data_IF_760869094131
#
_entry.id   IF_760869094131
#
_cell.length_a   1.000
_cell.length_b   1.000
_cell.length_c   1.000
_cell.angle_alpha   90.00
_cell.angle_beta   90.00
_cell.angle_gamma   90.00
#
_symmetry.space_group_name_H-M   'P 1'
#
loop_
_entity.id
_entity.type
_entity.pdbx_description
1 polymer ?
#
# COMPACT_ATOMS: atom_id res chain seq x y z
N UNK A 1 42.04 -2.75 64.15
CA UNK A 1 42.03 -3.82 62.82
C UNK A 1 40.82 -3.58 62.70
N UNK A 2 40.37 -2.75 61.64
CA UNK A 2 39.15 -3.06 60.95
C UNK A 2 39.42 -2.33 59.40
N UNK A 3 38.90 -3.39 58.46
CA UNK A 3 39.25 -3.58 56.88
C UNK A 3 38.19 -3.11 56.50
N UNK A 4 37.71 -2.14 55.65
CA UNK A 4 37.04 -1.75 54.92
C UNK A 4 37.07 -2.05 53.63
N UNK A 5 36.10 -2.66 53.16
CA UNK A 5 35.63 -3.67 52.23
C UNK A 5 34.55 -2.20 51.16
N UNK A 6 35.29 -2.03 50.14
CA UNK A 6 34.99 -1.22 48.92
C UNK A 6 33.83 -2.03 48.18
N UNK A 7 32.63 -1.77 48.12
CA UNK A 7 32.20 -2.61 47.00
C UNK A 7 31.46 -1.56 45.84
N UNK A 8 31.75 -1.87 45.28
CA UNK A 8 31.62 -1.35 43.56
C UNK A 8 30.65 -1.97 43.29
N UNK A 9 29.71 -1.44 43.35
CA UNK A 9 27.99 -1.24 42.52
C UNK A 9 28.36 -1.05 40.95
N UNK A 10 28.25 -1.98 40.51
CA UNK A 10 28.24 -2.21 38.99
C UNK A 10 26.64 -1.80 38.42
N UNK A 11 26.74 -0.52 38.30
CA UNK A 11 25.43 0.09 37.34
C UNK A 11 24.77 -0.42 36.33
N UNK A 12 24.40 -1.68 36.32
CA UNK A 12 23.84 -1.95 34.61
C UNK A 12 22.47 -1.38 34.44
N UNK A 13 23.30 0.30 32.93
CA UNK A 13 22.30 0.86 32.71
C UNK A 13 21.69 -0.06 31.86
N UNK A 14 20.44 -0.31 31.82
CA UNK A 14 19.35 -0.91 30.43
C UNK A 14 19.46 -0.01 29.31
N UNK A 15 19.87 -0.65 28.21
CA UNK A 15 19.68 0.39 26.85
C UNK A 15 18.34 -0.26 26.30
N UNK A 16 18.20 1.31 26.89
CA UNK A 16 16.50 1.76 26.25
C UNK A 16 16.61 1.59 24.52
N UNK A 17 16.23 0.83 23.88
CA UNK A 17 15.54 0.97 22.02
C UNK A 17 14.82 1.48 21.68
N UNK A 18 15.19 2.84 21.85
CA UNK A 18 14.52 4.02 21.49
C UNK A 18 14.10 3.70 20.11
N UNK A 19 12.50 2.90 19.98
CA UNK A 19 11.95 3.03 18.56
C UNK A 19 11.54 4.16 17.96
N UNK A 20 12.15 4.69 17.37
CA UNK A 20 11.99 5.90 16.28
C UNK A 20 10.47 6.42 16.43
N UNK A 21 9.46 7.52 16.94
CA UNK A 21 8.38 7.94 16.91
C UNK A 21 7.49 7.45 15.26
N UNK A 22 6.63 7.31 15.55
CA UNK A 22 6.07 7.29 13.89
C UNK A 22 6.45 8.66 12.88
N UNK A 23 6.18 9.84 14.21
CA UNK A 23 5.99 10.91 13.25
C UNK A 23 7.88 11.32 12.87
N UNK A 24 8.38 11.19 13.32
CA UNK A 24 10.11 10.97 13.06
C UNK A 24 10.36 10.52 11.91
N UNK A 25 9.71 9.07 11.71
CA UNK A 25 10.03 8.33 10.28
C UNK A 25 9.85 8.80 9.39
N UNK A 26 8.46 9.62 9.57
CA UNK A 26 7.90 10.15 8.27
C UNK A 26 8.61 11.42 8.10
N UNK A 27 9.24 11.85 7.91
CA UNK A 27 10.05 13.41 8.13
C UNK A 27 11.31 13.22 7.89
N UNK A 28 12.19 11.83 7.94
CA UNK A 28 13.01 11.18 7.42
C UNK A 28 12.97 11.19 6.46
N UNK A 29 12.14 9.92 5.87
CA UNK A 29 11.69 9.74 4.52
C UNK A 29 11.30 11.15 3.43
N UNK A 30 10.46 11.87 4.16
CA UNK A 30 10.26 13.07 3.21
C UNK A 30 11.46 14.04 2.91
N UNK A 31 12.20 13.88 3.98
CA UNK A 31 13.81 14.29 3.49
C UNK A 31 14.81 13.53 2.55
N UNK A 32 14.68 12.13 2.55
CA UNK A 32 14.95 11.57 1.59
C UNK A 32 14.62 11.32 -0.14
N UNK A 33 13.42 11.54 -0.18
CA UNK A 33 12.56 11.85 -1.11
C UNK A 33 12.78 13.27 -1.60
N UNK A 34 13.12 14.32 -0.60
CA UNK A 34 12.93 15.85 -1.12
C UNK A 34 14.39 15.47 -2.04
N UNK A 35 15.37 15.40 -1.45
CA UNK A 35 17.42 14.77 -1.42
C UNK A 35 17.12 14.31 -2.82
N UNK A 36 16.56 13.07 -2.64
CA UNK A 36 16.44 12.46 -4.41
C UNK A 36 15.73 13.16 -5.76
N UNK A 37 14.80 14.09 -5.02
CA UNK A 37 14.14 14.90 -6.11
C UNK A 37 15.01 16.39 -6.67
N UNK A 38 15.60 17.04 -5.69
CA UNK A 38 16.24 18.02 -5.82
C UNK A 38 17.83 17.45 -6.75
N UNK A 39 18.51 15.89 -6.50
CA UNK A 39 19.06 15.61 -7.87
C UNK A 39 18.92 15.26 -8.90
N UNK A 40 17.53 14.54 -8.39
CA UNK A 40 17.73 13.53 -9.74
C UNK A 40 16.28 14.36 -11.02
N UNK A 41 15.82 15.33 -10.49
CA UNK A 41 14.58 16.20 -10.92
C UNK A 41 13.75 15.96 -11.37
N UNK A 42 12.92 14.52 -10.45
CA UNK A 42 12.04 13.58 -10.64
C UNK A 42 11.26 13.77 -8.84
N UNK A 43 9.67 13.85 -9.31
CA UNK A 43 9.13 14.53 -8.25
C UNK A 43 9.05 13.48 -7.31
N UNK A 44 9.12 13.91 -6.03
CA UNK A 44 8.82 13.38 -4.87
C UNK A 44 8.39 12.02 -5.08
N UNK A 45 7.09 12.88 -5.15
CA UNK A 45 6.07 11.68 -5.32
C UNK A 45 6.28 10.23 -5.59
N UNK A 46 7.07 10.25 -6.83
CA UNK A 46 7.71 8.60 -7.86
C UNK A 46 8.41 7.96 -6.58
N UNK A 47 9.49 8.22 -5.73
CA UNK A 47 10.00 8.06 -4.86
C UNK A 47 9.27 7.05 -3.73
N UNK A 48 8.44 8.06 -3.32
CA UNK A 48 7.40 7.99 -2.08
C UNK A 48 6.48 6.50 -2.69
N UNK A 49 6.51 6.60 -3.54
CA UNK A 49 5.13 5.67 -4.17
C UNK A 49 5.93 3.93 -4.28
N UNK A 50 6.92 4.37 -4.92
CA UNK A 50 7.44 3.01 -4.99
C UNK A 50 8.32 2.38 -3.82
N UNK A 51 8.56 3.33 -3.05
CA UNK A 51 9.27 2.87 -1.39
C UNK A 51 7.61 2.53 -0.57
N UNK A 52 6.61 3.04 -0.60
CA UNK A 52 5.40 2.51 0.18
C UNK A 52 4.84 0.57 -0.90
N UNK A 53 5.31 0.69 -1.70
CA UNK A 53 4.97 -0.19 -2.95
C UNK A 53 5.79 -1.43 -2.19
N UNK A 54 7.33 -1.25 -2.48
CA UNK A 54 7.99 -1.97 -1.75
C UNK A 54 7.74 -2.84 -0.25
N UNK A 55 7.79 -1.75 0.71
CA UNK A 55 7.33 -2.16 1.81
C UNK A 55 6.01 -3.60 1.92
N UNK A 56 5.15 -2.96 1.21
CA UNK A 56 3.59 -3.08 1.05
C UNK A 56 4.28 -5.35 0.66
N UNK A 57 5.16 -4.82 -0.55
CA UNK A 57 5.41 -6.44 -1.08
C UNK A 57 6.53 -7.16 -0.18
N UNK A 58 7.20 -6.30 0.67
CA UNK A 58 8.36 -7.10 1.82
C UNK A 58 7.25 -8.00 3.07
N UNK A 59 6.32 -6.79 3.41
CA UNK A 59 5.20 -7.23 4.59
C UNK A 59 4.61 -8.95 4.18
N UNK A 60 4.30 -8.77 2.78
CA UNK A 60 3.54 -9.96 2.39
C UNK A 60 3.95 -11.09 1.53
N UNK A 61 5.64 -11.29 1.81
CA UNK A 61 6.66 -11.43 0.86
C UNK A 61 7.88 -12.39 2.12
N UNK A 62 8.05 -13.34 2.30
CA UNK A 62 8.89 -14.13 3.20
C UNK A 62 10.44 -14.35 2.80
N UNK A 63 10.45 -14.37 1.32
CA UNK A 63 11.60 -14.53 0.33
C UNK A 63 12.64 -13.31 -0.09
N UNK A 64 12.21 -12.12 0.28
CA UNK A 64 12.76 -11.01 0.54
C UNK A 64 13.07 -10.81 1.51
N UNK A 65 14.42 -10.05 1.91
CA UNK A 65 15.67 -9.92 2.97
C UNK A 65 14.08 -8.57 4.01
N UNK A 66 14.60 -8.99 4.88
CA UNK A 66 13.58 -7.86 6.43
C UNK A 66 14.59 -6.41 5.71
N UNK A 67 13.32 -5.26 5.79
CA UNK A 67 13.88 -3.96 5.58
C UNK A 67 14.68 -3.27 7.06
N UNK A 68 15.83 -2.93 6.89
CA UNK A 68 17.09 -2.52 7.55
C UNK A 68 17.34 -1.16 8.01
N UNK A 69 16.59 -0.85 6.70
CA UNK A 69 16.69 1.10 6.81
C UNK A 69 15.09 1.68 6.91
N UNK A 70 15.82 2.98 6.44
CA UNK A 70 13.79 3.90 6.58
C UNK A 70 13.47 3.77 5.16
N UNK A 71 14.65 3.47 4.42
CA UNK A 71 13.68 3.54 2.44
C UNK A 71 13.62 1.66 2.48
N UNK A 72 12.37 1.77 1.92
CA UNK A 72 12.02 -0.03 1.76
C UNK A 72 12.59 -0.53 0.20
N UNK A 73 12.61 0.14 -0.69
CA UNK A 73 12.91 -0.03 -1.91
C UNK A 73 14.32 -0.87 -2.12
N UNK A 74 14.07 -1.88 -2.64
CA UNK A 74 15.01 -3.53 -2.79
C UNK A 74 15.75 -3.30 -4.39
N UNK A 75 16.63 -3.34 -4.25
CA UNK A 75 17.37 -3.55 -5.51
C UNK A 75 18.28 -4.78 -5.26
N UNK A 76 17.60 -5.95 -6.47
CA UNK A 76 18.53 -7.26 -6.44
C UNK A 76 19.81 -6.84 -6.46
N UNK A 77 20.51 -8.21 -5.98
CA UNK A 77 22.20 -8.43 -5.93
C UNK A 77 22.74 -7.56 -7.67
N UNK A 78 22.09 -8.96 -8.67
CA UNK A 78 22.52 -8.58 -9.85
C UNK A 78 22.16 -7.62 -10.74
N UNK A 79 21.23 -6.63 -9.85
CA UNK A 79 20.62 -5.49 -10.76
C UNK A 79 22.21 -4.27 -9.92
N UNK A 80 21.97 -4.85 -8.68
CA UNK A 80 23.26 -3.95 -7.84
C UNK A 80 24.57 -3.67 -8.69
N UNK A 81 24.75 -4.71 -8.36
CA UNK A 81 26.32 -5.36 -9.24
C UNK A 81 26.20 -4.96 -10.23
N UNK A 82 25.56 -5.45 -11.01
CA UNK A 82 25.78 -6.07 -12.40
C UNK A 82 25.59 -7.55 -13.02
N UNK A 83 24.84 -8.04 -14.05
CA UNK A 83 24.38 -9.61 -14.06
C UNK A 83 25.66 -10.24 -14.21
N UNK A 84 26.84 -9.74 -14.81
CA UNK A 84 28.04 -9.91 -14.83
C UNK A 84 29.04 -10.00 -14.01
N UNK A 85 28.71 -9.41 -12.70
CA UNK A 85 29.74 -9.59 -12.30
C UNK A 85 29.85 -10.63 -10.91
N UNK A 86 31.15 -11.22 -10.45
CA UNK A 86 31.07 -12.74 -9.59
C UNK A 86 31.04 -11.98 -8.30
N UNK A 87 31.36 -10.99 -8.38
CA UNK A 87 31.11 -10.05 -6.75
C UNK A 87 29.81 -9.67 -6.39
N UNK A 88 28.50 -9.58 -6.17
CA UNK A 88 27.17 -9.67 -5.86
C UNK A 88 27.08 -8.91 -4.20
N UNK A 89 27.92 -8.81 -4.11
CA UNK A 89 28.56 -7.87 -2.09
C UNK A 89 28.97 -6.55 -3.10
N UNK A 90 29.43 -6.10 -4.12
CA UNK A 90 30.85 -5.30 -4.77
C UNK A 90 30.04 -4.23 -3.92
N UNK A 91 30.63 -3.01 -3.50
CA UNK A 91 30.24 -1.92 -3.05
C UNK A 91 31.43 -1.04 -3.70
N UNK A 92 32.65 -1.38 -4.61
CA UNK A 92 33.20 -0.11 -5.23
C UNK A 92 32.47 -0.15 -6.26
N UNK A 93 32.36 1.55 -6.56
CA UNK A 93 31.31 1.98 -7.73
C UNK A 93 31.75 1.87 -8.86
N UNK A 94 33.10 2.31 -9.12
CA UNK A 94 33.80 2.22 -10.19
C UNK A 94 33.20 0.71 -10.89
N UNK A 95 33.96 -0.48 -9.73
CA UNK A 95 33.96 -2.24 -10.25
C UNK A 95 31.98 -2.51 -10.92
N UNK A 96 31.22 -1.83 -10.44
CA UNK A 96 30.52 -2.18 -10.44
C UNK A 96 29.23 -1.69 -11.62
N UNK A 97 30.05 -0.17 -11.88
CA UNK A 97 29.91 0.39 -13.37
C UNK A 97 29.95 -0.24 -14.14
N UNK A 98 31.38 -0.80 -14.32
CA UNK A 98 32.25 -1.63 -15.21
C UNK A 98 31.53 -2.64 -15.81
N UNK A 99 30.55 -3.43 -14.64
CA UNK A 99 29.29 -4.73 -14.75
C UNK A 99 28.18 -4.51 -14.89
N UNK A 100 27.69 -3.00 -15.55
CA UNK A 100 26.77 -1.97 -15.80
C UNK A 100 25.42 -2.40 -14.55
N UNK A 101 26.29 -2.70 -13.24
CA UNK A 101 25.27 -2.18 -11.82
C UNK A 101 25.06 -0.99 -11.77
N UNK A 102 23.77 -1.01 -11.05
CA UNK A 102 23.11 0.23 -10.70
C UNK A 102 23.49 0.75 -9.28
N UNK A 103 24.62 -0.33 -8.44
CA UNK A 103 24.58 0.91 -7.17
C UNK A 103 25.79 1.91 -7.31
N UNK A 104 25.38 2.64 -6.58
CA UNK A 104 26.53 4.37 -6.67
C UNK A 104 26.60 4.25 -5.03
N UNK A 105 27.63 5.13 -4.67
CA UNK A 105 28.15 6.09 -3.76
C UNK A 105 26.97 6.99 -3.19
N UNK A 106 25.67 7.52 -3.02
CA UNK A 106 25.25 8.31 -2.83
C UNK A 106 25.37 9.27 -1.96
N UNK A 107 25.83 8.79 -0.51
CA UNK A 107 26.28 9.74 0.21
C UNK A 107 27.44 10.60 -0.14
N UNK A 108 28.58 10.39 -0.31
CA UNK A 108 29.87 10.15 -0.90
C UNK A 108 30.73 9.71 0.35
N UNK A 109 30.67 8.72 1.01
CA UNK A 109 31.36 7.93 2.06
C UNK A 109 32.22 6.64 1.23
N UNK A 110 32.36 7.19 -0.17
CA UNK A 110 33.11 6.24 -0.91
C UNK A 110 32.71 4.81 -1.29
N UNK A 111 31.13 4.15 -0.60
CA UNK A 111 31.41 2.90 -0.79
C UNK A 111 29.88 2.89 -1.67
N UNK A 112 29.70 2.12 -2.60
CA UNK A 112 28.16 1.77 -2.79
C UNK A 112 27.51 0.90 -1.78
N UNK A 113 26.78 0.96 -1.12
CA UNK A 113 26.29 -0.06 -0.08
C UNK A 113 24.78 -0.14 -0.10
N UNK A 114 24.18 -1.15 -0.65
CA UNK A 114 22.97 -1.64 -0.69
C UNK A 114 21.99 -1.89 0.26
N UNK A 115 22.45 -1.62 1.69
CA UNK A 115 21.58 -1.87 2.99
C UNK A 115 21.89 0.06 3.30
N UNK A 116 22.66 1.11 2.83
CA UNK A 116 22.38 2.55 3.10
C UNK A 116 21.02 3.23 2.27
N UNK A 117 20.11 4.11 2.67
CA UNK A 117 18.99 4.57 2.47
C UNK A 117 19.27 5.46 1.26
N UNK A 118 20.43 6.14 1.46
CA UNK A 118 20.83 7.00 0.41
C UNK A 118 21.36 6.21 -0.55
N UNK A 119 22.18 5.41 -0.64
CA UNK A 119 22.77 4.93 -1.93
C UNK A 119 21.53 3.68 -3.00
N UNK A 120 20.48 3.46 -2.09
CA UNK A 120 19.59 3.06 -2.52
C UNK A 120 18.81 3.65 -3.22
N UNK A 121 18.55 5.00 -2.76
CA UNK A 121 17.58 5.81 -3.12
C UNK A 121 18.06 6.74 -4.44
N UNK A 122 18.88 6.78 -4.46
CA UNK A 122 20.29 7.61 -5.61
C UNK A 122 20.18 6.45 -6.56
N UNK A 123 20.99 5.52 -6.41
CA UNK A 123 21.10 4.41 -7.15
C UNK A 123 19.68 4.15 -8.27
N UNK A 124 18.45 4.15 -7.14
CA UNK A 124 16.91 3.92 -8.14
C UNK A 124 16.80 5.27 -8.87
N UNK A 125 17.10 6.47 -8.07
CA UNK A 125 16.97 7.77 -8.71
C UNK A 125 17.45 8.09 -10.42
N UNK A 126 19.10 7.56 -10.78
CA UNK A 126 19.86 7.27 -11.39
C UNK A 126 19.06 6.97 -12.51
N UNK A 127 18.41 5.47 -12.17
CA UNK A 127 17.92 4.79 -12.96
C UNK A 127 16.40 5.09 -13.64
N UNK A 128 15.94 5.78 -12.67
CA UNK A 128 14.41 6.12 -13.26
C UNK A 128 15.30 7.67 -14.31
N UNK A 129 15.96 8.47 -13.83
CA UNK A 129 16.52 9.56 -14.60
C UNK A 129 17.47 8.59 -16.01
N UNK A 130 17.96 7.73 -16.17
CA UNK A 130 18.14 6.93 -17.05
C UNK A 130 17.07 7.13 -18.25
N UNK A 131 16.18 6.98 -17.74
CA UNK A 131 15.07 7.26 -19.24
C UNK A 131 14.42 8.00 -19.43
N UNK A 132 14.41 9.54 -18.38
CA UNK A 132 13.68 10.52 -18.83
C UNK A 132 13.40 11.04 -17.37
N UNK A 133 12.25 12.08 -16.97
CA UNK A 133 11.99 12.71 -16.24
C UNK A 133 10.78 13.09 -16.11
N UNK A 134 9.93 12.94 -17.03
CA UNK A 134 8.31 13.09 -17.41
C UNK A 134 7.28 11.84 -17.30
N UNK A 135 6.46 11.65 -16.95
CA UNK A 135 5.42 10.54 -16.71
C UNK A 135 5.58 9.47 -17.47
N UNK A 136 6.04 9.65 -18.73
CA UNK A 136 6.29 8.54 -19.95
C UNK A 136 7.20 7.50 -19.70
N UNK A 137 8.80 8.30 -19.70
CA UNK A 137 9.65 7.56 -19.64
C UNK A 137 9.80 7.29 -17.91
N UNK A 138 9.36 7.73 -16.92
CA UNK A 138 9.45 6.94 -15.70
C UNK A 138 8.26 5.75 -15.87
N UNK A 139 7.48 5.95 -16.37
CA UNK A 139 6.60 4.68 -17.04
C UNK A 139 7.16 3.50 -17.27
N UNK A 140 8.40 3.85 -17.96
CA UNK A 140 8.68 3.03 -19.00
C UNK A 140 9.71 2.50 -18.33
N UNK A 141 10.81 3.31 -17.03
CA UNK A 141 11.93 2.46 -16.17
C UNK A 141 11.01 1.51 -14.72
N UNK A 142 9.62 1.86 -14.62
CA UNK A 142 9.09 1.21 -13.80
C UNK A 142 8.77 0.05 -14.60
N UNK A 143 8.18 -0.13 -15.72
CA UNK A 143 8.41 -1.51 -16.58
C UNK A 143 9.63 -2.11 -16.50
N UNK A 144 10.35 -2.05 -17.10
CA UNK A 144 11.89 -2.40 -17.05
C UNK A 144 12.48 -3.12 -15.68
N UNK A 145 11.90 -2.07 -14.65
CA UNK A 145 12.17 -2.73 -13.22
C UNK A 145 11.27 -4.18 -12.65
N UNK A 146 10.26 -3.46 -12.96
CA UNK A 146 9.04 -4.51 -12.41
C UNK A 146 9.05 -5.52 -13.05
N UNK A 147 8.79 -5.28 -14.70
CA UNK A 147 8.24 -6.19 -15.40
C UNK A 147 7.08 -6.50 -15.01
N UNK A 148 5.76 -5.91 -14.97
CA UNK A 148 4.38 -6.28 -14.37
C UNK A 148 3.51 -4.84 -14.21
N UNK A 149 2.74 -4.95 -15.45
CA UNK A 149 1.97 -3.77 -16.14
C UNK A 149 1.16 -3.07 -14.14
N UNK A 150 0.52 -4.76 -13.51
CA UNK A 150 -0.35 -4.70 -12.23
C UNK A 150 0.98 -3.75 -11.54
N UNK A 151 1.89 -3.82 -11.07
CA UNK A 151 2.36 -3.25 -10.57
C UNK A 151 2.81 -2.08 -10.79
N UNK A 152 3.31 -2.06 -12.06
CA UNK A 152 3.49 -0.16 -12.33
C UNK A 152 2.05 0.60 -11.94
N UNK A 153 1.01 -0.33 -12.82
CA UNK A 153 0.04 0.34 -12.53
C UNK A 153 -0.63 0.96 -10.59
N UNK A 154 0.02 -0.24 -9.83
CA UNK A 154 -0.46 0.12 -8.73
C UNK A 154 0.78 1.63 -8.17
N UNK A 155 1.53 1.65 -8.25
CA UNK A 155 3.03 2.28 -8.28
C UNK A 155 2.29 3.73 -8.69
N UNK A 156 1.86 3.80 -9.87
CA UNK A 156 1.14 5.10 -10.66
C UNK A 156 0.13 5.25 -9.54
N UNK A 157 -0.91 4.70 -9.12
CA UNK A 157 -1.77 5.46 -8.37
C UNK A 157 -1.52 5.90 -7.09
N UNK A 158 -0.30 5.13 -6.33
CA UNK A 158 0.02 5.70 -4.86
C UNK A 158 0.84 6.98 -5.43
N UNK A 159 1.58 7.54 -6.56
CA UNK A 159 2.00 8.57 -7.30
C UNK A 159 1.30 9.74 -7.41
N UNK A 160 -0.15 9.56 -7.69
CA UNK A 160 -1.73 10.21 -7.87
C UNK A 160 -2.02 10.76 -7.03
N UNK A 161 -2.27 9.82 -5.55
CA UNK A 161 -2.20 10.10 -4.60
C UNK A 161 -1.43 11.19 -3.65
N UNK A 162 -0.23 10.47 -3.62
CA UNK A 162 1.03 11.81 -2.99
C UNK A 162 1.04 13.33 -3.77
N UNK A 163 0.79 12.83 -4.81
CA UNK A 163 0.68 14.22 -5.67
C UNK A 163 -0.77 14.91 -5.34
N UNK A 164 -1.67 14.10 -5.17
CA UNK A 164 -3.06 15.36 -4.99
C UNK A 164 -2.66 15.62 -3.52
N UNK A 165 -2.82 15.11 -2.24
CA UNK A 165 -2.57 15.32 -1.46
C UNK A 165 -1.70 15.74 -0.62
N UNK A 166 -0.13 15.56 -1.54
CA UNK A 166 0.92 16.52 -0.70
C UNK A 166 1.71 16.06 0.15
N UNK A 167 0.99 14.81 0.93
CA UNK A 167 2.01 14.16 2.12
C UNK A 167 1.27 12.49 1.91
N UNK A 168 2.29 11.51 2.34
CA UNK A 168 2.61 10.22 2.78
C UNK A 168 1.53 9.74 3.45
N UNK A 169 0.89 10.72 4.51
CA UNK A 169 0.34 10.12 5.94
C UNK A 169 -1.01 9.92 5.41
N UNK A 170 -1.49 9.13 4.42
CA UNK A 170 -2.85 8.52 3.94
C UNK A 170 -2.88 7.41 4.94
N UNK A 171 -3.24 7.42 6.38
CA UNK A 171 -3.53 6.24 7.10
C UNK A 171 -4.68 6.06 7.71
N UNK A 172 -5.65 7.67 7.20
CA UNK A 172 -7.30 7.10 8.09
C UNK A 172 -7.95 6.54 7.40
N UNK A 173 -8.82 6.05 7.95
CA UNK A 173 -9.93 4.88 7.36
C UNK A 173 -11.15 5.33 8.19
N UNK A 174 -12.54 5.01 7.43
CA UNK A 174 -13.66 4.97 7.26
C UNK A 174 -14.35 3.81 7.70
N UNK A 175 -15.82 4.30 8.09
CA UNK A 175 -16.47 2.91 8.30
C UNK A 175 -17.39 3.22 7.01
N UNK A 176 -17.37 2.18 6.16
CA UNK A 176 -18.74 2.51 5.11
C UNK A 176 -19.81 2.85 4.94
N UNK A 177 -20.43 2.69 5.71
CA UNK A 177 -22.05 2.86 6.14
C UNK A 177 -21.90 3.98 7.15
N UNK A 178 -22.56 5.47 6.85
CA UNK A 178 -22.48 6.67 8.00
C UNK A 178 -23.42 5.98 9.17
N UNK A 179 -22.85 6.40 9.92
CA UNK A 179 -22.96 5.94 11.73
C UNK A 179 -24.68 6.51 11.98
N UNK A 180 -25.34 7.06 10.87
CA UNK A 180 -26.59 7.55 11.07
C UNK A 180 -27.75 6.52 10.39
N UNK A 181 -26.69 5.87 9.81
CA UNK A 181 -28.04 4.62 9.25
C UNK A 181 -27.90 3.80 10.09
N UNK A 182 -28.89 2.71 9.91
CA UNK A 182 -29.29 1.25 10.69
C UNK A 182 -28.48 0.47 10.08
N UNK A 183 -27.87 -0.57 10.75
CA UNK A 183 -26.99 -1.78 9.47
C UNK A 183 -26.63 -2.77 10.78
N UNK A 184 -26.78 -3.99 10.37
CA UNK A 184 -26.18 -4.86 11.03
C UNK A 184 -25.23 -5.65 10.30
N UNK A 185 -24.07 -6.45 11.02
CA UNK A 185 -22.85 -7.38 10.13
C UNK A 185 -22.66 -8.45 11.36
N UNK A 186 -22.16 -9.24 10.83
CA UNK A 186 -21.30 -10.45 11.53
C UNK A 186 -20.31 -10.74 10.94
N UNK A 187 -18.97 -11.87 11.43
CA UNK A 187 -18.38 -12.56 10.66
C UNK A 187 -18.92 -12.94 9.63
N UNK A 188 -18.79 -13.26 8.48
CA UNK A 188 -19.06 -13.89 7.69
C UNK A 188 -18.01 -14.57 6.59
N UNK A 189 -16.96 -14.87 7.15
CA UNK A 189 -15.64 -14.90 6.33
C UNK A 189 -15.59 -16.38 6.48
N UNK A 190 -15.14 -17.19 5.29
CA UNK A 190 -15.47 -18.71 4.91
C UNK A 190 -16.77 -19.04 4.97
N UNK A 191 -18.16 -18.56 5.27
CA UNK A 191 -19.17 -18.83 5.28
C UNK A 191 -19.40 -19.44 3.46
N UNK A 192 -20.48 -20.97 3.41
CA UNK A 192 -20.46 -21.76 2.33
C UNK A 192 -21.67 -20.69 1.30
N UNK A 193 -21.26 -20.04 0.17
CA UNK A 193 -22.05 -19.20 -0.99
C UNK A 193 -22.73 -20.30 -1.45
N UNK A 194 -23.89 -20.58 -0.73
CA UNK A 194 -25.11 -21.59 -1.63
C UNK A 194 -25.54 -21.18 -3.13
N UNK A 195 -24.46 -21.68 -4.41
CA UNK A 195 -25.24 -21.89 -5.26
C UNK A 195 -24.37 -22.75 -6.54
N UNK A 196 -24.14 -24.09 -5.83
CA UNK A 196 -23.15 -24.60 -6.73
C UNK A 196 -21.58 -24.59 -6.95
N UNK A 197 -21.24 -24.76 -5.39
CA UNK A 197 -19.35 -25.03 -5.61
C UNK A 197 -18.59 -24.92 -4.35
N UNK A 198 -17.50 -25.15 -4.47
CA UNK A 198 -16.78 -24.89 -3.11
C UNK A 198 -15.94 -23.29 -2.90
N UNK A 199 -16.58 -22.78 -3.16
CA UNK A 199 -16.72 -21.20 -2.83
C UNK A 199 -17.00 -21.07 -1.60
N UNK A 200 -15.39 -20.45 -0.97
CA UNK A 200 -15.96 -19.62 0.62
C UNK A 200 -16.69 -17.90 0.13
N UNK A 201 -17.15 -17.19 0.89
CA UNK A 201 -17.38 -16.28 0.97
C UNK A 201 -16.32 -15.17 2.14
N UNK A 202 -15.74 -14.80 0.61
CA UNK A 202 -14.43 -13.98 0.64
C UNK A 202 -14.73 -12.38 1.11
N UNK A 203 -15.86 -12.09 1.90
CA UNK A 203 -15.96 -10.82 2.67
C UNK A 203 -16.55 -10.64 3.58
N UNK A 204 -17.03 -9.67 3.90
CA UNK A 204 -18.51 -9.17 4.53
C UNK A 204 -19.60 -8.42 4.61
N UNK A 205 -20.89 -9.35 4.75
CA UNK A 205 -22.18 -8.79 4.50
C UNK A 205 -22.36 -7.61 5.68
N UNK A 206 -22.65 -6.45 4.81
CA UNK A 206 -23.28 -4.94 5.92
C UNK A 206 -24.39 -5.18 5.08
N UNK A 207 -25.42 -5.64 6.19
CA UNK A 207 -27.26 -5.15 6.25
C UNK A 207 -27.72 -3.85 6.17
N UNK A 208 -28.49 -3.29 5.54
CA UNK A 208 -28.99 -2.05 5.51
C UNK A 208 -29.94 -1.78 4.81
N UNK A 209 -30.67 -0.73 4.70
CA UNK A 209 -31.79 -0.54 4.08
C UNK A 209 -31.42 0.09 2.20
N UNK A 210 -31.96 -0.77 1.39
CA UNK A 210 -31.70 -0.07 0.23
C UNK A 210 -31.52 1.46 0.06
N UNK A 211 -30.75 1.87 -0.85
CA UNK A 211 -30.76 3.22 -0.93
C UNK A 211 -29.65 3.81 0.17
N UNK A 212 -29.32 3.22 1.16
CA UNK A 212 -28.07 3.97 2.12
C UNK A 212 -26.66 3.92 1.75
N UNK A 213 -26.23 5.43 2.05
CA UNK A 213 -25.08 5.65 1.41
C UNK A 213 -24.05 4.87 1.64
N UNK A 214 -22.95 4.85 0.56
CA UNK A 214 -21.95 3.47 1.24
C UNK A 214 -20.78 4.70 0.58
N UNK A 215 -19.44 4.90 1.89
CA UNK A 215 -18.48 5.90 1.51
C UNK A 215 -18.01 5.09 1.29
N UNK A 216 -16.12 5.78 0.68
CA UNK A 216 -14.64 4.74 0.61
C UNK A 216 -14.52 4.65 1.91
N UNK A 217 -13.55 3.56 2.23
CA UNK A 217 -13.07 3.12 3.98
C UNK A 217 -11.66 3.99 3.73
N UNK A 218 -10.84 4.18 2.85
CA UNK A 218 -9.63 4.93 2.69
C UNK A 218 -9.61 5.97 1.89
N UNK A 219 -8.13 6.32 1.65
CA UNK A 219 -7.36 6.74 0.50
C UNK A 219 -7.14 6.47 -0.74
N UNK A 220 -7.72 6.47 -1.97
CA UNK A 220 -7.01 5.22 -3.15
C UNK A 220 -7.31 5.86 -3.93
N UNK A 221 -7.07 4.67 -4.90
CA UNK A 221 -7.70 5.10 -6.07
C UNK A 221 -8.71 4.36 -6.90
N UNK A 222 -10.00 4.62 -7.77
CA UNK A 222 -10.94 3.77 -8.28
C UNK A 222 -10.27 2.70 -9.36
N UNK A 223 -9.86 1.46 -9.26
CA UNK A 223 -9.56 0.91 -10.62
C UNK A 223 -10.34 0.14 -11.09
N UNK A 224 -11.73 -0.20 -10.34
CA UNK A 224 -12.90 -0.95 -11.11
C UNK A 224 -13.84 -0.41 -11.03
N UNK A 225 -15.23 0.10 -12.00
CA UNK A 225 -16.35 0.13 -11.65
C UNK A 225 -17.38 -0.32 -12.79
N UNK A 226 -18.30 -1.12 -12.27
CA UNK A 226 -18.85 -1.02 -13.21
C UNK A 226 -19.74 -2.89 -13.33
N UNK A 227 -20.17 -3.69 -13.83
CA UNK A 227 -21.31 -4.70 -13.84
C UNK A 227 -20.60 -6.22 -13.30
N UNK A 228 -20.64 -6.90 -12.72
CA UNK A 228 -20.27 -7.95 -13.03
C UNK A 228 -21.45 -9.17 -12.65
N UNK A 229 -22.01 -10.45 -12.96
CA UNK A 229 -22.91 -11.27 -12.40
C UNK A 229 -22.73 -11.43 -11.37
N UNK A 230 -22.17 -11.90 -10.59
CA UNK A 230 -22.06 -12.38 -8.88
C UNK A 230 -22.39 -10.87 -8.03
N UNK A 231 -21.50 -9.68 -8.30
CA UNK A 231 -21.56 -9.01 -7.32
C UNK A 231 -22.46 -7.44 -7.85
N UNK A 232 -22.91 -7.97 -9.31
CA UNK A 232 -23.73 -6.56 -9.44
C UNK A 232 -22.99 -5.46 -9.79
N UNK A 233 -23.57 -4.40 -9.37
CA UNK A 233 -22.86 -2.95 -9.67
C UNK A 233 -21.43 -3.43 -8.52
N UNK A 234 -20.64 -2.95 -8.83
CA UNK A 234 -19.42 -3.10 -7.87
C UNK A 234 -18.18 -2.06 -8.16
N UNK A 235 -17.79 -1.54 -7.14
CA UNK A 235 -16.45 -0.36 -7.48
C UNK A 235 -14.95 -1.45 -6.17
N UNK A 236 -13.87 -0.83 -7.23
CA UNK A 236 -13.13 -1.24 -6.64
C UNK A 236 -11.92 -0.53 -6.17
N UNK A 237 -11.46 -0.16 -5.20
CA UNK A 237 -10.94 0.44 -4.62
C UNK A 237 -9.39 0.57 -4.21
N UNK A 238 -8.30 0.60 -4.52
CA UNK A 238 -6.61 0.44 -4.14
C UNK A 238 -6.37 1.46 -3.44
N UNK A 239 -5.87 1.27 -2.25
CA UNK A 239 -5.21 1.98 -1.24
C UNK A 239 -3.79 1.94 -0.75
N UNK A 240 -3.10 3.24 0.08
CA UNK A 240 -1.35 2.91 -0.13
C UNK A 240 -1.13 2.06 0.36
N UNK A 241 -1.73 1.05 0.98
CA UNK A 241 -1.03 -0.21 1.98
C UNK A 241 -1.52 -1.24 0.61
N UNK A 242 -1.45 -1.14 -0.53
CA UNK A 242 -1.98 -2.24 -1.77
C UNK A 242 -3.26 -3.23 -1.25
N UNK A 243 -4.43 -2.68 -0.38
CA UNK A 243 -5.28 -3.07 -0.11
C UNK A 243 -6.46 -2.41 -1.00
N UNK A 244 -6.69 -4.03 -1.84
CA UNK A 244 -7.78 -3.53 -2.49
C UNK A 244 -9.37 -3.84 -2.03
N UNK A 245 -9.92 -2.77 -1.54
CA UNK A 245 -11.36 -2.86 -1.18
C UNK A 245 -12.32 -2.90 -2.19
N UNK A 246 -13.13 -3.98 -1.81
CA UNK A 246 -13.96 -4.47 -3.06
C UNK A 246 -15.58 -4.25 -2.25
N UNK A 247 -16.34 -3.31 -3.06
CA UNK A 247 -17.59 -2.74 -2.72
C UNK A 247 -18.67 -3.46 -3.94
N UNK A 248 -19.93 -4.59 -3.32
CA UNK A 248 -21.21 -4.70 -4.01
C UNK A 248 -22.18 -4.86 -3.45
N UNK A 249 -23.06 -5.49 -4.45
CA UNK A 249 -24.73 -5.45 -4.85
C UNK A 249 -24.89 -3.95 -4.34
N UNK A 250 -24.29 -2.86 -5.18
CA UNK A 250 -24.84 -1.31 -4.94
C UNK A 250 -25.70 -1.58 -5.61
N UNK A 251 -27.00 -0.21 -5.19
CA UNK A 251 -27.92 -0.18 -5.97
C UNK A 251 -27.03 1.12 -7.64
N UNK A 252 -26.14 1.44 -6.81
CA UNK A 252 -25.35 2.91 -8.22
C UNK A 252 -24.55 3.67 -7.71
N UNK A 253 -23.68 4.36 -8.38
CA UNK A 253 -22.97 4.84 -8.09
C UNK A 253 -23.13 6.39 -7.60
N UNK A 254 -22.10 6.99 -6.89
CA UNK A 254 -22.26 8.50 -6.67
C UNK A 254 -21.80 8.96 -7.93
N UNK A 255 -22.11 10.32 -7.80
CA UNK A 255 -22.19 11.09 -9.29
C UNK A 255 -20.40 11.24 -9.17
N UNK A 256 -19.83 11.53 -10.44
CA UNK A 256 -18.73 12.07 -10.89
C UNK A 256 -17.50 10.80 -10.35
N UNK A 257 -17.74 9.74 -10.11
CA UNK A 257 -16.67 8.54 -9.64
C UNK A 257 -17.01 7.70 -10.87
N UNK A 258 -15.57 7.58 -11.29
CA UNK A 258 -15.19 6.78 -12.63
C UNK A 258 -13.63 6.16 -12.18
N UNK A 259 -13.61 5.09 -12.93
CA UNK A 259 -12.05 4.60 -12.86
C UNK A 259 -11.22 5.65 -12.86
N UNK A 260 -10.08 5.31 -12.01
CA UNK A 260 -8.52 6.61 -11.90
C UNK A 260 -9.41 7.65 -10.69
N UNK A 261 -10.73 7.48 -10.62
CA UNK A 261 -10.68 9.08 -9.81
C UNK A 261 -10.07 8.59 -8.21
N UNK A 262 -10.02 9.64 -7.57
CA UNK A 262 -9.22 9.43 -6.02
C UNK A 262 -10.24 10.02 -5.26
N UNK A 263 -9.95 8.69 -4.23
CA UNK A 263 -10.90 9.09 -3.27
C UNK A 263 -10.38 8.97 -1.78
N UNK A 264 -11.38 9.46 -1.02
CA UNK A 264 -10.54 9.47 0.72
C UNK A 264 -11.47 9.44 1.59
N UNK A 265 -11.32 8.55 2.86
CA UNK A 265 -11.94 8.18 3.64
C UNK A 265 -13.26 8.62 3.90
N UNK A 266 -14.38 8.54 4.36
CA UNK A 266 -16.11 9.00 4.26
C UNK A 266 -16.55 9.67 2.94
N UNK A 267 -15.58 9.79 1.49
CA UNK A 267 -16.28 10.12 0.22
C UNK A 267 -17.37 9.02 -0.09
N UNK A 268 -18.42 9.92 -0.33
CA UNK A 268 -19.88 8.85 -1.21
C UNK A 268 -19.86 8.23 -2.22
N UNK A 269 -19.49 7.07 -2.33
CA UNK A 269 -19.09 6.17 -3.51
C UNK A 269 -20.31 5.45 -4.25
N UNK A 270 -21.26 5.17 -3.72
CA UNK A 270 -22.85 4.71 -4.17
C UNK A 270 -23.90 4.29 -2.85
N UNK A 271 -24.59 3.43 -3.17
CA UNK A 271 -25.31 3.19 -2.10
C UNK A 271 -25.77 1.73 -2.27
N UNK A 272 -25.94 1.46 -1.02
CA UNK A 272 -26.52 -0.18 -0.69
C UNK A 272 -28.03 -0.55 -1.79
N UNK A 273 -27.45 -1.69 -2.18
CA UNK A 273 -28.61 -2.25 -2.83
C UNK A 273 -28.97 -3.67 -2.62
N UNK A 274 -29.52 -4.45 -4.02
CA UNK A 274 -29.82 -5.89 -4.22
C UNK A 274 -29.22 -6.65 -5.65
N UNK A 275 -28.03 -5.74 -5.85
CA UNK A 275 -27.85 -5.90 -7.58
C UNK A 275 -26.84 -7.10 -7.91
N UNK A 276 -27.18 -8.21 -8.21
CA UNK A 276 -26.32 -8.78 -9.43
C UNK A 276 -27.37 -10.77 -9.10
N UNK A 277 -26.35 -11.68 -9.26
CA UNK A 277 -27.28 -12.34 -9.61
C UNK A 277 -27.80 -13.04 -11.30
N UNK A 278 -27.21 -12.09 -12.39
CA UNK A 278 -27.45 -12.17 -13.20
C UNK A 278 -26.85 -11.12 -14.48
N UNK A 279 -27.77 -11.49 -15.35
CA UNK A 279 -27.06 -10.13 -16.66
C UNK A 279 -27.40 -9.04 -15.90
N UNK A 280 -26.67 -8.02 -16.64
CA UNK A 280 -26.59 -6.52 -15.93
C UNK A 280 -27.84 -5.69 -16.28
N UNK A 281 -28.20 -5.00 -14.52
CA UNK A 281 -29.27 -4.74 -13.87
C UNK A 281 -30.12 -4.94 -13.35
N UNK A 282 -29.75 -6.77 -13.21
CA UNK A 282 -30.44 -7.90 -11.80
C UNK A 282 -30.58 -7.43 -10.82
N UNK A 283 -31.44 -7.22 -9.96
CA UNK A 283 -31.98 -6.89 -8.10
C UNK A 283 -32.96 -7.37 -7.92
N UNK A 284 -32.69 -7.16 -6.39
CA UNK A 284 -34.34 -8.32 -5.72
C UNK A 284 -34.18 -9.31 -5.67
N UNK A 285 -32.94 -10.20 -6.16
CA UNK A 285 -32.80 -11.55 -5.84
C UNK A 285 -32.18 -11.88 -3.99
N UNK A 286 -32.04 -10.68 -3.41
CA UNK A 286 -31.63 -11.09 -1.78
C UNK A 286 -32.01 -9.68 -1.04
N UNK A 287 -31.73 -9.81 0.39
CA UNK A 287 -32.02 -9.19 1.23
C UNK A 287 -30.75 -7.46 0.97
N UNK A 288 -31.40 -6.49 1.02
CA UNK A 288 -30.32 -5.41 0.86
C UNK A 288 -29.09 -5.30 1.54
N UNK A 289 -28.03 -5.09 1.23
CA UNK A 289 -26.59 -5.15 1.76
C UNK A 289 -25.13 -4.80 0.89
N UNK A 290 -24.89 -4.27 1.40
CA UNK A 290 -23.20 -3.88 1.15
C UNK A 290 -22.55 -5.42 1.06
N UNK A 291 -21.74 -6.40 0.43
CA UNK A 291 -20.81 -6.77 0.03
C UNK A 291 -19.73 -6.35 0.37
N UNK A 292 -18.74 -6.24 1.26
CA UNK A 292 -17.40 -5.49 1.32
C UNK A 292 -16.40 -6.46 1.56
N UNK A 293 -15.39 -6.41 0.35
CA UNK A 293 -14.02 -7.73 0.18
C UNK A 293 -12.72 -7.07 0.63
N UNK A 294 -12.10 -7.81 0.75
CA UNK A 294 -10.37 -6.69 0.71
C UNK A 294 -9.70 -8.27 0.57
N UNK A 295 -8.75 -7.44 -0.60
CA UNK A 295 -7.78 -8.53 -1.12
C UNK A 295 -6.02 -7.59 -1.30
N UNK A 296 -5.42 -8.42 -1.14
CA UNK A 296 -3.88 -7.48 -0.90
C UNK A 296 -3.34 -8.65 -2.13
N UNK A 297 -1.72 -8.14 -2.72
CA UNK A 297 -1.48 -8.20 -4.41
C UNK A 297 0.43 -8.14 -3.66
N UNK A 298 0.81 -9.41 -3.83
CA UNK A 298 2.39 -9.76 -3.09
C UNK A 298 3.20 -9.73 -4.13
N UNK A 299 3.07 -8.84 -5.23
CA UNK A 299 3.52 -9.26 -6.69
C UNK A 299 3.79 -9.92 -7.65
N UNK A 300 2.89 -11.34 -6.94
CA UNK A 300 2.72 -12.22 -8.09
C UNK A 300 1.45 -12.57 -8.22
N UNK A 301 0.56 -12.57 -7.14
CA UNK A 301 -0.69 -13.02 -6.97
C UNK A 301 -1.63 -12.19 -5.89
N UNK A 302 -2.58 -12.38 -6.25
CA UNK A 302 -3.96 -11.46 -5.09
C UNK A 302 -4.48 -12.62 -3.90
N UNK A 303 -4.56 -12.06 -2.58
CA UNK A 303 -5.43 -13.35 -1.81
C UNK A 303 -6.65 -12.17 -1.22
N UNK A 304 -7.71 -12.91 -0.89
CA UNK A 304 -8.37 -12.47 -0.20
C UNK A 304 -8.45 -12.66 1.37
N UNK A 305 -8.63 -11.31 2.49
CA UNK A 305 -8.64 -11.95 4.05
C UNK A 305 -9.44 -11.24 4.41
N UNK A 306 -10.24 -11.23 5.73
CA UNK A 306 -11.26 -11.13 6.50
C UNK A 306 -11.25 -9.54 6.63
N UNK A 307 -12.06 -9.24 6.23
CA UNK A 307 -13.11 -7.57 6.76
C UNK A 307 -13.10 -7.27 7.80
N UNK A 308 -13.70 -8.16 8.24
CA UNK A 308 -14.05 -8.03 9.63
C UNK A 308 -13.77 -7.40 10.98
N UNK A 309 -12.71 -7.95 11.23
CA UNK A 309 -11.64 -7.26 12.03
C UNK A 309 -11.02 -5.33 11.59
N UNK A 310 -11.41 -5.38 10.69
CA UNK A 310 -10.70 -4.08 10.12
C UNK A 310 -12.23 -3.06 10.28
N UNK A 311 -13.50 -3.79 9.99
CA UNK A 311 -14.54 -3.28 10.05
C UNK A 311 -15.12 -2.91 11.60
N UNK A 312 -14.76 -3.82 12.67
CA UNK A 312 -14.85 -3.66 13.78
C UNK A 312 -13.59 -2.67 14.12
N UNK A 313 -12.64 -2.28 13.84
CA UNK A 313 -11.95 -1.01 14.34
C UNK A 313 -12.39 0.17 13.62
N UNK A 314 -12.34 0.38 12.58
CA UNK A 314 -13.23 1.12 11.89
C UNK A 314 -14.55 2.06 12.38
N UNK A 315 -15.01 1.34 12.78
CA UNK A 315 -16.30 1.18 13.61
C UNK A 315 -15.86 1.95 14.75
N UNK A 316 -15.38 1.31 15.53
CA UNK A 316 -14.97 2.10 17.23
C UNK A 316 -14.68 3.30 16.69
N UNK A 317 -13.41 3.53 15.80
CA UNK A 317 -12.84 5.07 16.23
C UNK A 317 -13.38 6.18 15.49
N UNK A 318 -14.51 5.51 14.63
CA UNK A 318 -15.63 6.57 13.99
C UNK A 318 -16.28 7.06 15.59
N UNK A 319 -16.79 5.93 16.31
CA UNK A 319 -17.99 6.44 17.82
C UNK A 319 -16.73 6.80 18.40
N UNK A 320 -15.63 6.99 18.26
CA UNK A 320 -14.70 7.43 19.50
C UNK A 320 -14.20 9.06 19.46
N UNK A 321 -14.17 9.39 17.79
CA UNK A 321 -13.62 10.97 17.41
C UNK A 321 -14.86 11.75 17.87
N UNK A 322 -16.10 11.17 17.96
CA UNK A 322 -16.78 12.49 18.52
C UNK A 322 -17.38 12.25 19.77
N UNK A 323 -16.75 11.59 20.43
CA UNK A 323 -16.16 12.37 22.18
C UNK A 323 -15.24 13.29 22.43
#
# INVERSE_FOLDING_TARGET
MKTLWCIILLLFIPLQSFAAAPNDLYNKRMELYKKAEAISLIPWYYFAAVDQYERNIRQARRDLPKLTGVIGIYIPPERWAGPLNKNQEDQNPFTISQFGGIGIDGNGDGIADRTNDEDVLFAFARFLRSYGTDHTHIKMALWDYYERSKTVDIILGKVKLYKHFGTIKLDQYAFPIPRRFEYSYRSTWGDARGWGGRRIHEGTDIFAHYGTPVRSTCYGIVELKGWNKYGGWRIGIRDINNTYHYFAHLNGFANGIEEGSIVEPGMLIGSVGSSGYGPPGTSGKFPPHLHYGMYKDNGYTEWSFDPYPYLKQWERQERTKKR
#
